data_IF_768570521367
#
_entry.id   IF_768570521367
#
_cell.length_a   1.000
_cell.length_b   1.000
_cell.length_c   1.000
_cell.angle_alpha   90.00
_cell.angle_beta   90.00
_cell.angle_gamma   90.00
#
_symmetry.space_group_name_H-M   'P 1'
#
loop_
_entity.id
_entity.type
_entity.pdbx_description
1 polymer ?
#
# COMPACT_ATOMS: atom_id res chain seq x y z
N UNK A 1 7.53 -7.56 31.37
CA UNK A 1 8.20 -6.09 31.16
C UNK A 1 9.16 -5.11 32.37
N UNK A 2 10.90 -5.13 32.24
CA UNK A 2 11.08 -4.14 33.29
C UNK A 2 11.11 -2.73 32.75
N UNK A 3 10.16 -2.07 33.06
CA UNK A 3 10.51 -0.86 32.24
C UNK A 3 11.57 0.14 34.26
N UNK A 4 12.29 1.11 33.12
CA UNK A 4 13.56 1.32 33.97
C UNK A 4 12.80 3.07 34.77
N UNK A 5 13.14 2.54 36.26
CA UNK A 5 12.71 4.15 36.89
C UNK A 5 13.45 5.03 36.26
N UNK A 6 12.90 6.03 35.40
CA UNK A 6 12.79 7.61 34.95
C UNK A 6 11.70 7.90 35.38
N UNK A 7 12.23 9.08 36.28
CA UNK A 7 11.01 10.10 36.96
C UNK A 7 10.06 11.23 36.39
N UNK A 8 10.53 10.88 35.07
CA UNK A 8 9.62 11.85 33.93
C UNK A 8 8.30 11.14 33.39
N UNK A 9 7.29 11.44 33.92
CA UNK A 9 5.88 11.23 33.33
C UNK A 9 5.97 10.44 31.66
N UNK A 10 5.31 9.27 31.32
CA UNK A 10 5.56 8.83 30.16
C UNK A 10 4.95 10.29 29.21
N UNK A 11 5.75 10.38 27.66
CA UNK A 11 4.85 11.74 27.53
C UNK A 11 3.71 10.58 26.29
N UNK A 12 3.88 9.88 26.47
CA UNK A 12 2.41 8.91 25.53
C UNK A 12 1.70 8.22 26.04
N UNK A 13 0.97 8.54 25.00
CA UNK A 13 -0.58 7.56 25.99
C UNK A 13 -0.74 6.53 26.02
N UNK A 14 -1.44 5.71 27.05
CA UNK A 14 -1.57 4.15 26.87
C UNK A 14 -2.54 3.88 26.45
N UNK A 15 -3.07 3.19 25.68
CA UNK A 15 -4.37 2.38 25.04
C UNK A 15 -4.57 1.20 25.81
N UNK A 16 -6.14 0.99 26.38
CA UNK A 16 -6.13 0.22 27.35
C UNK A 16 -7.75 -0.87 26.64
N UNK A 17 -8.11 -1.96 27.05
CA UNK A 17 -9.60 -2.01 26.89
C UNK A 17 -10.01 -0.93 27.10
N UNK A 18 -11.32 -0.54 27.13
CA UNK A 18 -12.12 0.22 27.55
C UNK A 18 -13.10 0.26 28.81
N UNK A 19 -13.37 -1.24 29.18
CA UNK A 19 -13.39 -1.65 30.68
C UNK A 19 -12.22 -1.78 31.65
N UNK A 20 -11.14 -1.64 31.37
CA UNK A 20 -10.03 -1.60 32.05
C UNK A 20 -9.66 0.10 32.52
N UNK A 21 -10.26 0.97 32.15
CA UNK A 21 -9.65 2.18 31.88
C UNK A 21 -9.35 2.78 33.65
N UNK A 22 -10.80 2.31 34.03
CA UNK A 22 -10.44 2.91 35.26
C UNK A 22 -9.45 1.91 36.65
N UNK A 23 -9.66 1.00 35.94
CA UNK A 23 -8.38 0.18 36.54
C UNK A 23 -6.89 0.56 36.48
N UNK A 24 -6.54 0.88 35.48
CA UNK A 24 -5.06 1.13 34.91
C UNK A 24 -4.82 2.38 36.01
N UNK A 25 -6.09 3.58 35.78
CA UNK A 25 -5.72 4.49 36.53
C UNK A 25 -5.46 4.44 37.61
N UNK A 26 -5.99 3.29 38.33
CA UNK A 26 -5.99 3.20 40.11
C UNK A 26 -5.22 2.64 40.35
N UNK A 27 -4.44 1.73 39.44
CA UNK A 27 -2.98 0.44 39.79
C UNK A 27 -1.73 1.79 39.78
N UNK A 28 -1.30 1.10 40.48
CA UNK A 28 -0.08 1.91 41.36
C UNK A 28 0.94 2.35 40.08
N UNK A 29 1.37 1.41 39.40
CA UNK A 29 2.55 1.87 38.32
C UNK A 29 1.81 2.51 37.13
N UNK A 30 0.45 2.45 36.67
CA UNK A 30 0.02 3.23 35.44
C UNK A 30 -0.90 4.37 35.68
N UNK A 31 -1.02 4.17 36.75
CA UNK A 31 -1.92 5.42 37.97
C UNK A 31 -0.61 6.98 37.46
N UNK A 32 0.89 6.58 37.46
CA UNK A 32 1.45 8.21 36.83
C UNK A 32 1.37 7.88 35.27
N UNK A 33 0.29 7.54 34.25
CA UNK A 33 0.43 7.91 33.40
C UNK A 33 -0.41 8.98 33.05
N UNK A 34 -0.26 10.41 32.16
CA UNK A 34 -0.99 11.57 31.94
C UNK A 34 -2.13 10.65 31.00
N UNK A 35 -1.85 9.99 30.08
CA UNK A 35 -3.08 9.83 29.18
C UNK A 35 -3.44 8.00 29.25
N UNK A 36 -4.19 7.95 29.67
CA UNK A 36 -4.75 6.93 29.52
C UNK A 36 -6.48 6.84 28.99
N UNK A 37 -6.23 5.96 27.87
CA UNK A 37 -7.22 6.17 26.80
C UNK A 37 -7.95 4.76 26.66
N UNK A 38 -9.06 4.67 26.00
CA UNK A 38 -9.73 3.13 25.68
C UNK A 38 -9.26 2.97 24.26
N UNK A 39 -10.09 1.62 23.73
CA UNK A 39 -9.98 1.62 22.07
C UNK A 39 -8.12 0.57 22.39
N UNK A 40 -8.13 -0.41 23.01
CA UNK A 40 -6.58 -1.24 22.82
C UNK A 40 -7.75 -2.74 22.66
N UNK A 41 -7.82 -3.25 21.44
CA UNK A 41 -8.76 -4.51 21.06
C UNK A 41 -7.79 -5.32 20.26
N UNK A 42 -8.00 -6.75 21.43
CA UNK A 42 -6.81 -8.05 20.43
C UNK A 42 -7.86 -8.71 19.55
N UNK A 43 -7.67 -8.98 18.33
CA UNK A 43 -7.88 -9.99 17.17
C UNK A 43 -7.55 -11.06 16.79
N UNK A 44 -7.98 -11.95 17.47
CA UNK A 44 -7.34 -13.29 16.72
C UNK A 44 -7.93 -14.04 15.53
N UNK A 45 -7.22 -13.53 14.76
CA UNK A 45 -7.13 -14.13 13.12
C UNK A 45 -7.56 -15.68 13.04
N UNK A 46 -8.07 -16.39 12.34
CA UNK A 46 -8.49 -17.50 11.77
C UNK A 46 -7.77 -18.42 12.38
N UNK A 47 -6.59 -18.57 12.26
CA UNK A 47 -5.44 -19.13 12.45
C UNK A 47 -5.08 -19.16 13.76
N UNK A 48 -5.59 -20.04 14.48
CA UNK A 48 -5.41 -19.78 15.80
C UNK A 48 -4.31 -19.57 16.98
N UNK A 49 -3.19 -18.92 16.52
CA UNK A 49 -2.11 -18.69 16.61
C UNK A 49 -1.39 -17.13 16.89
N UNK A 50 -2.21 -16.40 16.48
CA UNK A 50 -1.37 -14.93 16.84
C UNK A 50 -2.42 -13.82 16.26
N UNK A 51 -2.61 -13.53 17.39
CA UNK A 51 -3.56 -11.54 17.68
C UNK A 51 -3.01 -10.53 17.20
N UNK A 52 -3.68 -10.04 16.15
CA UNK A 52 -3.71 -8.73 15.57
C UNK A 52 -3.78 -7.95 16.80
N UNK A 53 -3.55 -7.08 17.23
CA UNK A 53 -3.88 -5.81 18.01
C UNK A 53 -4.24 -4.29 17.58
N UNK A 54 -5.39 -3.91 17.54
CA UNK A 54 -6.06 -2.73 17.25
C UNK A 54 -5.87 -1.87 18.16
N UNK A 55 -6.38 -0.58 17.78
CA UNK A 55 -6.74 0.96 18.70
C UNK A 55 -7.73 1.28 17.95
N UNK A 56 -8.86 1.82 18.63
CA UNK A 56 -9.76 3.11 17.95
C UNK A 56 -8.86 4.28 18.12
N UNK A 57 -8.98 4.68 17.35
CA UNK A 57 -8.50 6.35 17.16
C UNK A 57 -9.73 7.05 16.77
N UNK A 58 -11.04 6.58 16.25
CA UNK A 58 -12.02 7.85 15.84
C UNK A 58 -13.24 7.06 16.41
N UNK A 59 -13.73 7.77 17.55
CA UNK A 59 -15.57 7.13 18.02
C UNK A 59 -16.05 8.31 17.23
N UNK A 60 -16.49 9.30 15.94
CA UNK A 60 -16.78 9.69 15.34
C UNK A 60 -17.46 8.90 14.48
N UNK A 61 -19.01 8.67 14.32
CA UNK A 61 -19.69 8.23 13.19
C UNK A 61 -19.57 8.45 11.76
N UNK A 62 -19.35 7.80 11.01
CA UNK A 62 -19.24 7.84 9.56
C UNK A 62 -19.75 6.82 8.97
N UNK A 63 -19.29 7.21 7.87
CA UNK A 63 -20.05 6.10 6.23
C UNK A 63 -18.54 5.86 5.51
N UNK A 64 -17.82 4.73 5.43
CA UNK A 64 -16.71 4.42 4.37
C UNK A 64 -17.17 3.49 3.49
N UNK A 65 -17.05 3.38 2.08
CA UNK A 65 -17.32 2.73 0.93
C UNK A 65 -18.61 2.06 1.31
N UNK A 66 -19.53 3.08 1.22
CA UNK A 66 -21.62 2.67 1.30
C UNK A 66 -21.73 2.14 2.46
N UNK A 67 -20.52 1.74 3.47
CA UNK A 67 -20.94 1.24 5.05
C UNK A 67 -20.82 2.48 6.02
N UNK A 68 -22.16 2.03 7.26
CA UNK A 68 -21.69 2.94 8.26
C UNK A 68 -21.01 2.11 9.52
N UNK A 69 -20.41 3.43 10.07
CA UNK A 69 -19.17 2.90 11.26
C UNK A 69 -19.21 3.73 12.27
N UNK A 70 -19.23 3.46 13.85
CA UNK A 70 -18.99 3.83 14.55
C UNK A 70 -18.34 4.52 15.19
N UNK A 71 -16.80 4.33 13.99
CA UNK A 71 -15.84 5.02 13.92
C UNK A 71 -14.37 4.54 13.50
N UNK A 72 -13.45 4.83 13.79
CA UNK A 72 -11.90 3.93 12.89
C UNK A 72 -11.30 3.76 13.95
N UNK A 73 -10.53 2.20 13.09
CA UNK A 73 -9.22 2.09 13.87
C UNK A 73 -7.85 1.64 13.40
N UNK A 74 -6.88 1.47 14.21
CA UNK A 74 -5.99 1.19 13.03
C UNK A 74 -4.88 -0.41 13.53
N UNK A 75 -4.54 -0.31 12.63
CA UNK A 75 -4.10 -2.01 13.13
C UNK A 75 -2.51 -1.56 13.72
N UNK A 76 -2.15 -1.82 15.11
CA UNK A 76 -0.98 -1.56 16.14
C UNK A 76 -0.02 -2.46 16.21
N UNK A 77 0.09 -3.78 16.67
CA UNK A 77 1.12 -4.76 16.20
C UNK A 77 -0.06 -6.04 15.32
N UNK A 78 1.18 -6.38 14.96
CA UNK A 78 1.38 -7.41 14.07
C UNK A 78 2.46 -8.51 14.59
N UNK A 79 2.31 -9.99 15.21
CA UNK A 79 3.25 -10.99 15.81
C UNK A 79 3.82 -11.27 14.24
N UNK A 80 5.52 -11.83 15.00
CA UNK A 80 6.39 -12.44 13.69
C UNK A 80 5.24 -14.25 13.89
N UNK A 81 5.96 -14.20 12.41
CA UNK A 81 5.60 -15.76 12.44
C UNK A 81 6.65 -16.82 12.73
N UNK A 82 6.07 -17.56 13.78
CA UNK A 82 7.24 -18.41 14.39
C UNK A 82 7.52 -19.60 13.56
N UNK A 83 6.47 -19.99 12.71
CA UNK A 83 6.74 -21.33 12.62
C UNK A 83 6.51 -22.32 11.03
N UNK A 84 5.08 -21.05 10.58
CA UNK A 84 4.67 -21.28 9.56
C UNK A 84 4.31 -19.86 8.38
N UNK A 85 4.27 -20.31 6.93
CA UNK A 85 3.62 -19.33 6.34
C UNK A 85 2.62 -18.91 6.92
N UNK A 86 2.26 -17.72 6.55
CA UNK A 86 1.22 -17.11 6.99
C UNK A 86 0.52 -15.96 6.12
N UNK A 87 -0.87 -15.70 6.51
CA UNK A 87 -1.43 -14.52 5.50
C UNK A 87 -2.30 -13.52 6.48
N UNK A 88 -0.96 -12.22 7.36
CA UNK A 88 -2.17 -11.45 7.50
C UNK A 88 -2.86 -11.10 6.97
N UNK A 89 -3.98 -11.29 7.30
CA UNK A 89 -5.86 -10.60 6.37
C UNK A 89 -5.70 -9.49 7.79
N UNK A 90 -5.77 -8.20 7.35
CA UNK A 90 -6.42 -6.94 7.85
C UNK A 90 -7.96 -7.17 7.85
N UNK A 91 -8.54 -6.74 9.09
CA UNK A 91 -10.16 -6.75 8.02
C UNK A 91 -10.61 -5.58 7.54
N UNK A 92 -11.70 -5.38 7.30
CA UNK A 92 -12.76 -4.17 7.09
C UNK A 92 -12.93 -3.40 8.18
N UNK A 93 -13.59 -4.12 9.13
CA UNK A 93 -13.56 -3.47 10.04
C UNK A 93 -13.49 -4.80 11.95
N UNK A 94 -13.76 -4.22 12.77
CA UNK A 94 -13.77 -4.85 13.49
C UNK A 94 -14.99 -4.44 14.27
N UNK A 95 -15.89 -5.70 14.76
CA UNK A 95 -17.22 -5.81 15.57
C UNK A 95 -17.06 -5.76 16.82
N UNK A 96 -17.08 -4.82 18.11
CA UNK A 96 -16.97 -4.98 19.54
C UNK A 96 -18.31 -5.70 19.76
N UNK A 97 -18.20 -6.25 21.09
CA UNK A 97 -18.72 -7.38 21.98
C UNK A 97 -20.36 -6.08 22.51
N UNK A 98 -20.36 -4.89 22.60
CA UNK A 98 -21.03 -4.19 21.98
C UNK A 98 -21.81 -4.12 21.07
N UNK A 99 -21.47 -4.75 20.17
CA UNK A 99 -22.09 -4.12 18.61
C UNK A 99 -21.57 -3.14 18.15
N UNK A 100 -20.90 -2.44 18.51
CA UNK A 100 -20.29 -1.63 17.96
C UNK A 100 -19.39 -1.54 16.83
N UNK A 101 -19.20 -1.15 15.36
CA UNK A 101 -18.01 -1.66 14.31
C UNK A 101 -17.21 -0.32 13.75
N UNK A 102 -16.28 -0.75 13.82
CA UNK A 102 -15.06 0.41 13.41
C UNK A 102 -14.17 0.05 12.67
N UNK A 103 -14.46 1.14 11.41
CA UNK A 103 -13.22 0.63 9.95
C UNK A 103 -12.15 0.33 10.57
N UNK A 104 -11.43 -0.22 10.09
CA UNK A 104 -10.12 -0.86 10.00
C UNK A 104 -9.58 0.57 8.71
N UNK A 105 -8.68 1.48 8.74
CA UNK A 105 -8.43 2.73 7.80
C UNK A 105 -6.73 2.54 7.88
N UNK A 106 -6.34 2.12 9.01
CA UNK A 106 -4.96 2.44 8.99
C UNK A 106 -3.92 1.22 9.68
N UNK A 107 -2.77 1.38 8.90
CA UNK A 107 -1.67 0.56 9.76
C UNK A 107 -0.35 1.52 10.28
N UNK A 108 -0.44 1.23 11.53
CA UNK A 108 0.72 2.20 12.12
C UNK A 108 2.17 1.49 12.07
N UNK A 109 2.95 3.15 12.26
CA UNK A 109 3.80 2.84 12.34
C UNK A 109 4.68 1.45 13.24
N UNK A 110 5.43 1.08 12.82
CA UNK A 110 6.35 -0.33 13.76
C UNK A 110 5.64 -1.27 14.15
N UNK A 111 4.63 -1.82 13.43
CA UNK A 111 3.53 -2.77 13.76
C UNK A 111 3.99 -4.17 14.07
N UNK A 112 5.06 -4.47 13.85
CA UNK A 112 5.91 -5.61 13.35
C UNK A 112 6.87 -5.27 13.96
N UNK A 113 7.21 -5.53 15.34
CA UNK A 113 8.62 -5.46 15.92
C UNK A 113 9.71 -6.28 16.10
N UNK A 114 9.71 -7.68 16.13
CA UNK A 114 10.47 -8.71 16.44
C UNK A 114 10.83 -9.36 14.75
N UNK A 115 11.61 -10.35 14.56
CA UNK A 115 11.74 -10.78 13.20
C UNK A 115 11.11 -12.05 12.84
N UNK A 116 11.03 -11.89 11.45
CA UNK A 116 9.96 -12.28 10.54
C UNK A 116 10.80 -13.58 10.72
N UNK A 117 10.68 -15.25 11.35
CA UNK A 117 11.09 -16.79 10.73
C UNK A 117 10.15 -17.25 10.22
N UNK A 118 9.10 -17.24 9.29
CA UNK A 118 8.39 -17.71 8.30
C UNK A 118 7.98 -16.58 7.60
N UNK A 119 7.91 -17.41 6.03
CA UNK A 119 7.42 -16.42 5.16
C UNK A 119 5.94 -16.01 5.06
N UNK A 120 5.71 -14.54 4.84
CA UNK A 120 4.35 -13.83 4.97
C UNK A 120 3.61 -13.27 3.79
N UNK A 121 2.33 -12.93 3.92
CA UNK A 121 1.74 -12.42 3.07
C UNK A 121 0.79 -11.29 4.04
N UNK A 122 0.73 -10.03 3.94
CA UNK A 122 0.13 -8.86 3.47
C UNK A 122 -1.21 -8.79 2.98
N UNK A 123 -2.30 -9.06 3.91
CA UNK A 123 -3.46 -8.08 3.00
C UNK A 123 -4.20 -7.42 3.36
N UNK A 124 -4.57 -6.19 2.78
CA UNK A 124 -5.40 -5.46 3.15
C UNK A 124 -6.71 -5.34 3.38
N UNK A 125 -7.85 -4.93 4.31
CA UNK A 125 -9.18 -5.25 4.21
C UNK A 125 -9.30 -3.60 3.19
N UNK A 126 -10.45 -4.07 2.44
CA UNK A 126 -11.14 -2.35 1.65
C UNK A 126 -11.27 -1.35 2.05
N UNK A 127 -11.36 -1.05 4.16
CA UNK A 127 -11.24 -0.08 4.24
C UNK A 127 -9.71 1.03 4.54
N UNK A 128 -8.80 0.11 4.59
CA UNK A 128 -7.42 0.71 5.01
C UNK A 128 -6.82 1.65 3.62
N UNK A 129 -6.70 2.88 4.33
CA UNK A 129 -6.19 3.81 3.27
C UNK A 129 -5.05 4.53 3.39
N UNK A 130 -4.03 4.54 4.63
CA UNK A 130 -3.02 4.09 4.82
C UNK A 130 -2.13 3.63 5.93
N UNK A 131 -1.27 3.14 5.37
CA UNK A 131 0.37 2.40 6.23
C UNK A 131 1.40 3.57 6.45
N UNK A 132 1.13 3.64 7.94
CA UNK A 132 2.26 4.61 8.28
C UNK A 132 3.91 4.18 8.01
N UNK A 133 5.15 4.89 8.53
CA UNK A 133 6.20 4.83 8.42
C UNK A 133 6.52 4.03 9.29
N UNK A 134 7.91 2.79 8.59
CA UNK A 134 8.42 1.57 9.05
C UNK A 134 7.58 0.82 9.18
N UNK A 135 6.44 0.70 9.25
CA UNK A 135 5.82 -0.02 9.53
C UNK A 135 5.85 -1.93 9.44
N UNK A 136 6.64 -1.97 8.34
CA UNK A 136 7.12 -3.78 7.57
C UNK A 136 8.57 -3.50 8.11
N UNK A 137 9.14 -2.39 8.41
CA UNK A 137 10.39 -2.14 7.81
C UNK A 137 11.68 -3.65 8.31
N UNK A 138 12.11 -3.68 7.18
CA UNK A 138 13.71 -5.29 7.83
C UNK A 138 12.77 -6.25 7.54
N UNK A 139 11.98 -6.72 7.17
CA UNK A 139 10.67 -8.06 7.83
C UNK A 139 10.81 -8.95 6.23
N UNK A 140 12.36 -9.65 6.65
CA UNK A 140 12.63 -10.12 5.06
C UNK A 140 11.98 -11.52 4.55
N UNK A 141 10.95 -11.86 5.46
CA UNK A 141 10.10 -12.70 5.41
C UNK A 141 8.52 -12.50 5.04
N UNK A 142 8.45 -11.20 4.65
CA UNK A 142 7.10 -10.36 4.13
C UNK A 142 7.80 -10.58 2.71
N UNK A 143 7.00 -11.56 2.07
CA UNK A 143 7.48 -12.13 0.66
C UNK A 143 6.16 -11.97 -0.19
N UNK A 144 4.79 -12.06 0.48
CA UNK A 144 3.87 -11.18 -0.41
C UNK A 144 3.05 -9.93 -0.11
N UNK A 145 2.48 -9.12 -0.91
CA UNK A 145 1.59 -8.21 -0.17
C UNK A 145 0.44 -7.53 -1.64
N UNK A 146 -1.13 -7.69 -0.71
CA UNK A 146 -1.98 -7.29 -1.84
C UNK A 146 -2.64 -6.11 -1.10
N UNK A 147 -2.54 -5.37 -1.94
CA UNK A 147 -2.86 -4.21 -1.20
C UNK A 147 -4.59 -4.25 -2.08
N UNK A 148 -5.69 -2.85 -1.31
CA UNK A 148 -6.84 -2.73 -1.96
C UNK A 148 -7.13 -1.42 -2.78
N UNK A 149 -8.39 -1.07 -3.23
CA UNK A 149 -8.35 0.11 -4.17
C UNK A 149 -8.42 1.25 -3.39
N UNK A 150 -8.57 1.18 -2.37
CA UNK A 150 -9.05 2.42 -1.01
C UNK A 150 -7.28 2.88 -0.71
N UNK A 151 -6.44 2.14 -1.00
CA UNK A 151 -5.35 2.75 -0.87
C UNK A 151 -4.92 4.25 -0.95
N UNK A 152 -4.85 5.26 -0.36
CA UNK A 152 -3.57 6.45 -0.89
C UNK A 152 -2.68 6.75 -0.31
N UNK A 153 -2.06 5.88 0.77
CA UNK A 153 -1.38 6.65 1.41
C UNK A 153 -0.41 5.57 1.59
N UNK A 154 1.31 5.31 1.34
CA UNK A 154 2.65 4.40 1.99
C UNK A 154 3.53 4.93 2.43
N UNK A 155 3.95 5.32 3.83
CA UNK A 155 4.99 5.83 4.81
C UNK A 155 6.35 5.90 4.23
N UNK A 156 7.18 6.34 4.57
CA UNK A 156 8.46 6.53 4.85
C UNK A 156 8.99 4.80 5.18
N UNK A 157 9.80 4.63 4.39
CA UNK A 157 10.05 2.75 4.78
C UNK A 157 9.56 1.82 5.04
N UNK A 158 7.48 2.04 4.60
CA UNK A 158 6.83 1.24 5.49
C UNK A 158 6.91 -0.22 4.80
N UNK A 159 7.76 -0.48 4.01
CA UNK A 159 8.45 -2.16 3.69
C UNK A 159 10.03 -2.39 2.88
N UNK A 160 10.50 -1.18 3.62
CA UNK A 160 12.10 -1.14 3.27
C UNK A 160 12.60 -2.44 3.47
N UNK A 161 13.47 -2.79 2.93
CA UNK A 161 13.91 -4.28 2.99
C UNK A 161 13.21 -5.33 3.72
N UNK A 162 12.15 -5.32 2.74
CA UNK A 162 11.23 -6.78 2.56
C UNK A 162 11.97 -7.47 1.60
N UNK A 163 10.94 -8.80 1.35
CA UNK A 163 11.19 -9.46 0.31
C UNK A 163 9.99 -9.79 -0.90
N UNK A 164 9.02 -8.65 -1.05
CA UNK A 164 7.89 -8.29 -1.55
C UNK A 164 8.11 -9.03 -2.97
N UNK A 165 7.77 -10.50 -3.53
CA UNK A 165 8.07 -10.76 -5.19
C UNK A 165 7.11 -10.58 -5.73
N UNK A 166 5.70 -10.59 -5.03
CA UNK A 166 4.44 -10.52 -6.18
C UNK A 166 4.06 -9.34 -6.90
N UNK A 167 4.11 -9.16 -7.71
CA UNK A 167 3.70 -7.78 -8.75
C UNK A 167 3.02 -7.17 -8.05
N UNK A 168 3.22 -5.94 -7.98
CA UNK A 168 2.43 -4.81 -7.26
C UNK A 168 2.16 -3.95 -8.62
N UNK A 169 0.44 -2.88 -8.07
CA UNK A 169 0.30 -2.20 -8.87
C UNK A 169 -0.03 -1.17 -7.92
N UNK A 170 -0.15 -0.33 -8.19
CA UNK A 170 -0.37 0.94 -7.05
C UNK A 170 -2.15 1.43 -7.28
N UNK A 171 -2.73 1.59 -6.42
CA UNK A 171 -4.68 1.75 -6.83
C UNK A 171 -4.87 2.93 -7.65
N UNK A 172 -5.34 3.18 -8.68
CA UNK A 172 -5.88 4.10 -9.08
C UNK A 172 -6.74 5.20 -7.97
N UNK A 173 -6.04 6.27 -7.37
CA UNK A 173 -6.69 7.10 -6.44
C UNK A 173 -5.81 7.72 -5.34
N UNK A 174 -4.93 6.91 -5.65
CA UNK A 174 -3.28 6.59 -4.91
C UNK A 174 -2.76 8.10 -4.95
N UNK A 175 -2.31 8.42 -3.96
CA UNK A 175 -1.90 10.14 -3.72
C UNK A 175 -0.03 10.23 -3.58
N UNK A 176 0.42 8.74 -2.15
CA UNK A 176 1.23 9.12 -1.93
C UNK A 176 2.27 8.12 -1.47
N UNK A 177 3.31 8.04 -2.09
CA UNK A 177 4.56 7.21 -1.95
C UNK A 177 5.73 7.61 -1.74
N UNK A 178 5.81 7.10 -0.20
CA UNK A 178 7.17 7.71 0.77
C UNK A 178 8.30 7.67 0.30
N UNK A 179 9.20 8.20 0.60
CA UNK A 179 10.95 7.97 0.84
C UNK A 179 11.11 6.06 1.07
N UNK A 180 12.03 5.83 0.24
CA UNK A 180 12.16 4.27 0.88
C UNK A 180 11.03 3.46 1.26
N UNK A 181 9.78 3.50 0.45
CA UNK A 181 8.53 2.94 0.64
C UNK A 181 8.86 1.68 0.32
N UNK A 182 9.38 1.12 -0.57
CA UNK A 182 9.69 -0.19 -1.51
C UNK A 182 10.93 -0.45 -1.59
N UNK A 183 11.74 0.30 -0.83
CA UNK A 183 13.43 0.18 -0.94
C UNK A 183 13.49 -1.15 -0.63
N UNK A 184 14.57 -2.14 -1.87
CA UNK A 184 14.92 -3.50 -1.69
C UNK A 184 14.08 -4.50 -1.18
N UNK A 185 13.04 -4.23 -2.56
CA UNK A 185 12.13 -5.50 -2.42
C UNK A 185 12.31 -6.25 -3.68
N UNK A 186 11.62 -7.57 -4.15
CA UNK A 186 12.22 -8.35 -4.93
C UNK A 186 11.08 -8.77 -6.04
N UNK A 187 10.02 -7.65 -6.49
CA UNK A 187 9.21 -7.99 -7.18
C UNK A 187 9.53 -7.39 -8.81
N UNK A 188 9.61 -7.92 -9.49
CA UNK A 188 9.43 -7.68 -11.06
C UNK A 188 8.93 -6.55 -11.75
N UNK A 189 7.50 -6.51 -11.44
CA UNK A 189 6.76 -5.42 -12.17
C UNK A 189 6.00 -4.23 -10.97
N UNK A 190 5.93 -3.44 -11.46
CA UNK A 190 5.57 -2.27 -10.44
C UNK A 190 5.09 -0.88 -11.65
N UNK A 191 3.74 -0.69 -10.78
CA UNK A 191 2.66 -0.08 -11.55
C UNK A 191 2.53 0.96 -10.31
N UNK A 192 3.19 2.42 -11.16
CA UNK A 192 2.12 3.46 -10.63
C UNK A 192 1.05 4.50 -11.12
N UNK A 193 0.22 4.84 -10.67
CA UNK A 193 -0.86 5.16 -11.24
C UNK A 193 -1.07 6.71 -12.01
N UNK A 194 -1.15 6.97 -12.74
CA UNK A 194 -1.03 8.44 -12.93
C UNK A 194 -2.04 9.77 -11.75
N UNK A 195 -2.93 9.62 -10.82
CA UNK A 195 -3.57 9.75 -9.94
C UNK A 195 -1.95 10.40 -8.65
N UNK A 196 -1.09 9.61 -8.83
CA UNK A 196 -0.25 9.98 -7.90
C UNK A 196 0.26 11.69 -7.63
N UNK A 197 0.66 11.72 -6.46
CA UNK A 197 0.79 13.40 -6.19
C UNK A 197 2.11 13.82 -6.09
N UNK A 198 2.89 12.32 -4.90
CA UNK A 198 3.81 12.69 -4.21
C UNK A 198 4.68 11.21 -4.12
N UNK A 199 5.73 11.38 -4.61
CA UNK A 199 6.96 10.15 -4.64
C UNK A 199 8.00 10.03 -4.10
N UNK A 200 8.44 9.36 -3.15
CA UNK A 200 9.56 9.98 -2.50
C UNK A 200 11.03 9.56 -3.13
N UNK A 201 11.79 10.37 -2.75
CA UNK A 201 13.59 9.77 -3.57
C UNK A 201 13.75 8.34 -3.76
N UNK A 202 13.94 7.83 -3.16
CA UNK A 202 14.31 6.43 -2.78
C UNK A 202 13.28 5.41 -2.58
N UNK A 203 12.15 5.63 -3.07
CA UNK A 203 10.98 4.77 -2.77
C UNK A 203 11.59 3.30 -3.58
N UNK A 204 11.79 3.31 -4.34
CA UNK A 204 11.95 2.08 -5.37
C UNK A 204 13.04 1.59 -5.25
N UNK A 205 14.16 2.26 -5.28
CA UNK A 205 15.80 2.13 -5.20
C UNK A 205 16.28 0.39 -4.54
N UNK A 206 17.02 0.16 -4.54
CA UNK A 206 17.45 -1.12 -4.80
C UNK A 206 16.81 -2.65 -5.29
N UNK A 207 15.61 -2.10 -6.31
CA UNK A 207 14.55 -3.37 -6.69
C UNK A 207 15.69 -4.10 -7.92
N UNK A 208 16.39 -4.76 -7.42
CA UNK A 208 17.62 -5.74 -8.29
C UNK A 208 16.65 -6.53 -9.10
N UNK A 209 15.12 -6.95 -9.67
CA UNK A 209 14.81 -7.92 -9.66
C UNK A 209 13.28 -6.97 -11.15
N UNK A 210 13.59 -5.96 -11.10
CA UNK A 210 12.87 -5.25 -11.36
C UNK A 210 12.77 -5.18 -13.26
N UNK A 211 11.94 -6.28 -13.95
CA UNK A 211 11.98 -5.83 -15.16
C UNK A 211 10.90 -4.81 -15.57
N UNK A 212 10.02 -4.58 -15.39
CA UNK A 212 9.16 -3.68 -15.85
C UNK A 212 8.65 -2.61 -14.77
N UNK A 213 8.62 -1.00 -15.09
CA UNK A 213 8.02 -0.36 -13.92
C UNK A 213 7.43 0.69 -15.21
N UNK A 214 5.88 0.78 -14.71
CA UNK A 214 4.69 1.77 -15.46
C UNK A 214 4.86 2.56 -14.70
N UNK A 215 4.90 4.02 -15.40
CA UNK A 215 4.25 5.35 -14.62
C UNK A 215 3.46 6.14 -15.99
N UNK A 216 1.97 6.17 -15.31
CA UNK A 216 1.12 6.41 -15.89
C UNK A 216 1.10 8.53 -15.96
N UNK A 217 1.65 8.89 -15.35
CA UNK A 217 2.17 10.17 -15.01
C UNK A 217 3.68 10.81 -16.32
N UNK A 218 2.67 12.12 -17.30
CA UNK A 218 3.96 12.54 -17.50
C UNK A 218 4.70 13.40 -17.03
N UNK A 219 4.20 14.27 -15.35
CA UNK A 219 5.73 15.27 -15.12
C UNK A 219 6.32 14.24 -14.10
N UNK A 220 6.47 13.29 -13.95
CA UNK A 220 7.97 12.72 -12.93
C UNK A 220 8.90 12.90 -13.90
N UNK A 221 9.04 12.69 -15.50
CA UNK A 221 10.07 13.39 -16.01
C UNK A 221 10.66 14.26 -16.12
N UNK A 222 10.42 15.13 -14.76
CA UNK A 222 10.76 16.50 -14.51
C UNK A 222 11.52 16.35 -13.68
N UNK A 223 11.56 15.79 -12.73
CA UNK A 223 13.02 15.49 -11.35
C UNK A 223 13.49 14.57 -11.61
N UNK A 224 14.56 15.46 -11.07
CA UNK A 224 15.99 14.43 -11.19
C UNK A 224 16.70 14.19 -10.12
N UNK A 225 15.76 14.34 -8.84
CA UNK A 225 16.15 13.88 -7.72
C UNK A 225 15.83 12.01 -7.40
N UNK A 226 15.73 11.57 -8.37
CA UNK A 226 15.08 9.63 -7.90
C UNK A 226 16.65 9.21 -7.68
N UNK A 227 15.95 8.30 -7.06
CA UNK A 227 17.63 7.26 -6.68
C UNK A 227 16.53 6.00 -7.31
N UNK A 228 17.40 5.45 -8.35
CA UNK A 228 17.41 4.49 -8.97
C UNK A 228 18.42 3.42 -9.09
N UNK A 229 19.25 3.54 -8.15
CA UNK A 229 20.22 3.10 -7.88
C UNK A 229 19.99 1.22 -7.39
N UNK A 230 20.51 -0.20 -8.08
CA UNK A 230 20.04 -1.32 -8.44
C UNK A 230 19.29 -0.94 -9.40
N UNK A 231 18.33 -0.73 -10.04
CA UNK A 231 17.31 -0.69 -10.64
C UNK A 231 18.12 -1.53 -12.26
N UNK A 232 17.77 -2.27 -12.83
CA UNK A 232 18.66 -3.23 -13.75
C UNK A 232 18.37 -1.79 -14.58
N UNK A 233 19.43 -1.18 -15.60
CA UNK A 233 19.56 -0.65 -16.37
C UNK A 233 18.11 -1.47 -17.82
N UNK A 234 18.10 -2.43 -18.02
CA UNK A 234 17.46 -3.48 -18.84
C UNK A 234 15.83 -3.65 -18.41
N UNK A 235 15.56 -2.98 -17.78
CA UNK A 235 14.33 -2.60 -16.74
C UNK A 235 13.59 -1.67 -18.00
N UNK A 236 12.03 -1.77 -18.48
CA UNK A 236 11.56 -1.60 -19.00
C UNK A 236 10.67 -0.46 -18.39
N UNK A 237 11.14 0.92 -19.15
CA UNK A 237 9.82 2.14 -18.23
C UNK A 237 8.76 2.16 -19.51
N UNK A 238 7.68 1.99 -19.11
CA UNK A 238 6.55 2.17 -19.70
C UNK A 238 5.53 3.85 -19.39
N UNK A 239 5.84 4.57 -20.04
CA UNK A 239 5.39 5.90 -20.13
C UNK A 239 4.49 6.32 -21.13
N UNK A 240 3.75 7.58 -20.60
CA UNK A 240 3.05 7.85 -21.78
C UNK A 240 3.48 8.25 -22.88
N UNK A 241 2.82 8.03 -24.06
CA UNK A 241 3.22 8.22 -25.62
C UNK A 241 3.98 9.46 -25.40
N UNK A 242 3.15 10.97 -25.43
CA UNK A 242 3.83 12.46 -25.37
C UNK A 242 5.01 12.37 -23.93
N UNK A 243 5.17 11.97 -23.76
CA UNK A 243 5.93 11.97 -22.19
C UNK A 243 7.56 11.30 -22.96
N UNK A 244 7.58 10.42 -23.51
CA UNK A 244 8.82 8.84 -23.99
C UNK A 244 10.16 10.12 -23.70
N UNK A 245 10.15 11.37 -24.67
CA UNK A 245 11.08 11.34 -24.67
C UNK A 245 11.87 12.75 -23.74
N UNK A 246 11.17 13.21 -22.70
CA UNK A 246 11.03 13.85 -21.56
C UNK A 246 11.24 12.71 -20.71
N UNK A 247 11.43 11.39 -20.64
CA UNK A 247 11.68 10.44 -19.37
C UNK A 247 13.19 10.21 -20.02
N UNK A 248 13.40 10.11 -21.45
CA UNK A 248 14.86 9.96 -21.93
C UNK A 248 15.83 10.61 -22.36
N UNK A 249 15.17 12.00 -21.86
CA UNK A 249 16.13 12.94 -21.90
C UNK A 249 16.58 13.11 -19.84
N UNK A 250 15.82 12.49 -19.25
CA UNK A 250 15.84 12.82 -18.05
C UNK A 250 17.24 11.84 -17.49
N UNK A 251 18.17 12.81 -16.36
CA UNK A 251 19.58 11.94 -16.12
C UNK A 251 19.35 10.69 -15.65
N UNK A 252 18.41 10.64 -14.48
CA UNK A 252 17.98 9.00 -14.14
C UNK A 252 16.96 8.20 -14.91
N UNK A 253 15.81 8.87 -15.25
CA UNK A 253 14.85 8.05 -16.02
C UNK A 253 15.40 7.33 -17.08
N UNK A 254 16.55 8.30 -17.54
CA UNK A 254 16.83 7.92 -19.55
C UNK A 254 17.81 6.37 -19.21
N UNK A 255 18.17 6.16 -18.18
CA UNK A 255 19.56 5.15 -18.07
C UNK A 255 17.96 3.77 -17.91
N UNK A 256 17.43 3.42 -17.92
CA UNK A 256 16.29 2.58 -18.21
C UNK A 256 15.70 2.51 -19.69
N UNK A 257 15.20 1.28 -20.24
CA UNK A 257 14.56 1.34 -21.39
C UNK A 257 13.41 1.90 -21.59
N UNK A 258 13.18 3.22 -22.13
CA UNK A 258 12.27 3.79 -21.77
C UNK A 258 11.36 3.61 -22.86
N UNK A 259 9.84 3.20 -22.96
CA UNK A 259 9.23 2.90 -23.89
C UNK A 259 7.90 3.90 -23.77
N UNK A 260 7.33 3.60 -24.90
CA UNK A 260 5.73 4.30 -24.91
C UNK A 260 4.94 3.06 -24.30
N UNK A 261 3.70 3.67 -24.23
CA UNK A 261 2.35 2.38 -23.75
C UNK A 261 2.25 2.55 -22.41
N UNK A 262 1.98 3.36 -21.94
CA UNK A 262 1.11 3.62 -20.21
C UNK A 262 0.47 4.51 -20.62
N UNK A 263 -0.92 4.14 -20.38
CA UNK A 263 -1.77 4.84 -20.35
C UNK A 263 -3.14 4.25 -19.30
N UNK A 264 -3.63 5.50 -18.46
CA UNK A 264 -4.51 5.14 -17.64
C UNK A 264 -5.99 5.63 -18.61
N UNK A 265 -7.03 4.77 -18.50
CA UNK A 265 -8.52 5.16 -18.81
C UNK A 265 -9.75 4.60 -17.96
N UNK A 266 -10.64 5.51 -18.12
CA UNK A 266 -11.86 5.00 -17.55
C UNK A 266 -12.80 4.28 -18.19
N UNK A 267 -13.52 2.98 -17.61
CA UNK A 267 -14.39 2.60 -18.92
C UNK A 267 -15.67 3.03 -18.49
N UNK A 268 -16.23 3.30 -19.40
CA UNK A 268 -17.99 3.77 -19.99
C UNK A 268 -18.74 4.37 -18.59
N UNK A 269 -19.01 5.54 -19.22
CA UNK A 269 -19.86 6.43 -18.32
C UNK A 269 -21.39 6.18 -17.31
N UNK A 270 -21.63 4.90 -18.06
CA UNK A 270 -22.99 5.00 -17.58
C UNK A 270 -22.93 4.30 -16.28
N UNK A 271 -22.27 3.55 -15.58
CA UNK A 271 -22.17 2.74 -14.35
C UNK A 271 -21.38 3.49 -12.98
N UNK A 272 -21.91 3.76 -12.25
CA UNK A 272 -21.11 3.88 -10.73
C UNK A 272 -20.19 3.31 -10.40
N UNK A 273 -19.90 2.04 -10.91
CA UNK A 273 -19.01 0.92 -10.64
C UNK A 273 -18.15 1.45 -11.47
N UNK A 274 -17.44 2.65 -12.20
CA UNK A 274 -16.06 2.85 -12.99
C UNK A 274 -15.51 2.00 -13.17
N UNK A 275 -15.22 1.71 -13.71
CA UNK A 275 -13.68 0.46 -13.63
C UNK A 275 -12.61 1.06 -14.72
N UNK A 276 -11.61 1.15 -13.87
CA UNK A 276 -10.32 1.94 -14.20
C UNK A 276 -9.11 0.93 -14.46
N UNK A 277 -8.30 1.02 -15.70
CA UNK A 277 -7.78 0.21 -16.00
C UNK A 277 -6.54 1.05 -16.13
N UNK A 278 -5.10 0.45 -15.79
CA UNK A 278 -4.09 1.02 -15.94
C UNK A 278 -3.55 -0.33 -17.41
N UNK A 279 -2.95 0.20 -18.65
CA UNK A 279 -2.74 -0.11 -19.63
C UNK A 279 -1.39 -0.22 -19.91
N UNK A 280 -0.66 -1.11 -20.15
CA UNK A 280 0.59 -0.91 -21.12
C UNK A 280 0.25 -1.50 -22.77
N UNK A 281 -0.01 -0.43 -23.94
CA UNK A 281 -0.22 -0.91 -25.29
C UNK A 281 1.14 -1.42 -25.63
N UNK A 282 1.13 -2.61 -26.40
CA UNK A 282 2.46 -3.16 -27.45
C UNK A 282 2.62 -3.20 -28.75
N UNK A 283 1.04 -3.72 -29.20
CA UNK A 283 1.17 -3.90 -30.89
C UNK A 283 -0.09 -3.79 -31.42
N UNK A 284 -0.70 -3.81 -32.06
CA UNK A 284 -2.07 -4.05 -33.13
C UNK A 284 -2.35 -2.47 -33.58
N UNK A 285 -3.56 -2.69 -33.66
CA UNK A 285 -4.10 -1.79 -34.09
C UNK A 285 -4.25 0.15 -33.52
N UNK A 286 -3.63 0.96 -33.91
CA UNK A 286 -3.38 2.08 -33.23
C UNK A 286 -4.94 2.73 -32.68
N UNK A 287 -4.90 3.01 -31.14
CA UNK A 287 -6.18 3.29 -30.55
C UNK A 287 -5.59 5.08 -30.52
N UNK A 288 -6.72 6.17 -30.17
CA UNK A 288 -6.44 6.91 -30.37
C UNK A 288 -7.54 7.62 -29.48
N UNK A 289 -6.57 8.01 -27.97
CA UNK A 289 -7.98 8.29 -26.81
C UNK A 289 -7.09 9.88 -26.41
N UNK A 290 -8.46 10.46 -26.38
CA UNK A 290 -7.76 12.31 -25.67
C UNK A 290 -6.31 12.71 -26.58
N UNK A 291 -6.91 12.37 -27.81
CA UNK A 291 -5.91 12.96 -29.23
C UNK A 291 -3.87 12.37 -28.95
N UNK A 292 -4.24 11.46 -27.99
CA UNK A 292 -2.78 11.13 -28.09
C UNK A 292 -3.10 9.38 -28.83
N UNK A 293 -2.28 9.12 -29.96
CA UNK A 293 -2.54 7.67 -30.29
C UNK A 293 -1.39 6.71 -29.98
N UNK A 294 -2.43 5.31 -28.88
CA UNK A 294 -1.55 4.23 -28.53
C UNK A 294 -1.49 2.73 -29.63
N UNK A 295 0.10 2.42 -29.96
CA UNK A 295 0.16 1.26 -30.79
C UNK A 295 -0.78 -0.23 -29.68
N UNK A 296 -1.86 -0.15 -30.50
CA UNK A 296 -2.75 -1.71 -30.36
C UNK A 296 -2.93 -2.37 -28.80
N UNK A 297 -2.48 -3.13 -28.71
CA UNK A 297 -2.74 -4.28 -27.22
C UNK A 297 -2.63 -4.23 -26.37
N UNK A 298 -2.74 -4.38 -25.06
CA UNK A 298 -2.84 -3.75 -23.53
C UNK A 298 -1.82 -5.40 -23.30
N UNK A 299 -0.85 -4.83 -22.83
CA UNK A 299 -0.22 -5.78 -22.02
C UNK A 299 -0.19 -6.41 -20.65
N UNK A 300 -0.86 -5.19 -20.22
CA UNK A 300 -1.55 -5.37 -18.84
C UNK A 300 -2.78 -4.76 -18.83
N UNK A 301 -3.81 -5.26 -18.14
CA UNK A 301 -4.97 -4.89 -17.22
C UNK A 301 -4.80 -4.64 -15.58
N UNK A 302 -5.11 -3.49 -15.41
CA UNK A 302 -5.41 -3.45 -13.95
C UNK A 302 -6.84 -3.79 -13.43
N UNK A 303 -7.25 -4.81 -12.89
CA UNK A 303 -8.20 -4.91 -12.27
C UNK A 303 -8.37 -3.64 -10.74
N UNK A 304 -9.07 -2.87 -10.75
CA UNK A 304 -9.26 -1.91 -8.84
C UNK A 304 -9.85 -3.32 -8.35
N UNK A 305 -10.96 -3.77 -8.70
CA UNK A 305 -11.72 -4.37 -7.55
C UNK A 305 -10.75 -5.61 -6.77
N UNK A 306 -10.24 -6.61 -7.84
CA UNK A 306 -9.49 -7.78 -7.23
C UNK A 306 -7.65 -7.08 -7.24
N UNK A 307 -7.60 -6.01 -7.48
CA UNK A 307 -6.36 -5.56 -6.96
C UNK A 307 -5.07 -6.34 -8.11
N UNK A 308 -5.49 -7.41 -9.04
CA UNK A 308 -4.75 -8.05 -9.99
C UNK A 308 -4.09 -7.43 -11.17
N UNK A 309 -3.16 -7.88 -11.24
CA UNK A 309 -2.25 -7.02 -13.09
C UNK A 309 -2.32 -8.17 -13.61
N UNK A 310 -3.02 -8.38 -14.76
CA UNK A 310 -3.53 -9.61 -15.37
C UNK A 310 -2.47 -9.16 -16.75
N UNK A 311 -1.75 -9.97 -17.55
CA UNK A 311 -2.03 -10.39 -18.77
C UNK A 311 -2.99 -10.37 -19.68
N UNK A 312 -3.34 -10.16 -20.52
CA UNK A 312 -4.44 -10.32 -21.25
C UNK A 312 -4.60 -10.60 -22.34
N UNK A 313 -4.77 -12.21 -22.56
CA UNK A 313 -5.13 -12.77 -23.98
C UNK A 313 -5.36 -12.42 -24.79
N UNK A 314 -6.95 -11.82 -24.44
CA UNK A 314 -7.93 -11.19 -25.33
C UNK A 314 -8.32 -9.72 -24.91
N UNK A 315 -7.76 -8.80 -24.28
CA UNK A 315 -7.96 -7.14 -24.43
C UNK A 315 -7.17 -6.93 -25.35
N UNK A 316 -8.17 -6.69 -26.51
CA UNK A 316 -7.82 -5.68 -27.44
C UNK A 316 -8.62 -4.27 -27.30
N UNK A 317 -7.64 -2.99 -27.51
CA UNK A 317 -7.52 -1.62 -27.51
C UNK A 317 -8.60 -1.36 -28.52
N UNK A 318 -8.47 -1.93 -29.66
CA UNK A 318 -9.50 -2.00 -30.71
C UNK A 318 -10.79 -1.79 -31.22
N UNK A 319 -11.42 -2.84 -29.72
CA UNK A 319 -12.69 -2.88 -29.38
C UNK A 319 -13.44 -1.06 -29.09
N UNK A 320 -14.74 -1.08 -29.47
CA UNK A 320 -15.42 0.64 -29.46
C UNK A 320 -15.69 0.10 -28.03
N UNK A 321 -15.12 -0.73 -27.39
CA UNK A 321 -16.09 -0.96 -25.93
C UNK A 321 -14.95 0.14 -24.77
N UNK A 322 -13.90 0.74 -25.27
CA UNK A 322 -12.95 1.80 -24.53
C UNK A 322 -12.96 3.03 -24.52
#
# INVERSE_FOLDING_TARGET
MHVGSNSSAPRHTLYVPDEAIEAYKKATYWSTWKYIKGGAYDVTTNDAMETLRYTIHSNKAETINGNSYDGRAMLVYAPDPTVYSQTYAVPDHLTLANGKKYAVTAINSNVCSGGMRASATLTLGANVDSIFSNAFQGKTMLTGLKLNSNLTYIGVNAFYDCRIANDLALPYGFKKLSSGAFYNNSFKRFLIPGSLISMGHTCLARNNYLEELVINDPFWARSTSWDLTKIPTSCKLYVPVGSVEAYKNNEKWGKLKVMAGSYDFTYNNANPNKTIYHMTVTSGTPLTVDGVTYAGKAKYVYHPANMTLESPTAFDCTNSEI
#
